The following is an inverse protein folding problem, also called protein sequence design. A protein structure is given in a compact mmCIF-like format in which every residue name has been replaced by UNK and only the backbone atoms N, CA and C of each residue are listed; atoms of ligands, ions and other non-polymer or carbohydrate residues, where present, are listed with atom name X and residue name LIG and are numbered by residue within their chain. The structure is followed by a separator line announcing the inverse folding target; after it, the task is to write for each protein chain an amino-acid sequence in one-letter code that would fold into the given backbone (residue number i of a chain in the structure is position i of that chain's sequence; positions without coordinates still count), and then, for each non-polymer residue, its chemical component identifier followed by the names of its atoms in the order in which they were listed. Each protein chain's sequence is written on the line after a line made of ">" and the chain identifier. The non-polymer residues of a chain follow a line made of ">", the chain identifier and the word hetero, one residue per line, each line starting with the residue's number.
data_IF_788059969940
#
_entry.id   IF_788059969940
#
_cell.length_a   1.000
_cell.length_b   1.000
_cell.length_c   1.000
_cell.angle_alpha   90.00
_cell.angle_beta   90.00
_cell.angle_gamma   90.00
#
_symmetry.space_group_name_H-M   'P 1'
#
loop_
_entity.id
_entity.type
_entity.pdbx_description
1 polymer ?
#
# COMPACT_ATOMS: atom_id res chain seq x y z
N UNK A 1 14.88 23.71 -22.73
CA UNK A 1 15.38 25.32 -22.87
C UNK A 1 15.86 25.75 -21.46
N UNK A 2 15.62 24.83 -20.41
CA UNK A 2 15.63 25.55 -18.77
C UNK A 2 17.36 25.21 -18.48
N UNK A 3 18.31 24.73 -19.43
CA UNK A 3 19.46 23.87 -19.12
C UNK A 3 20.90 25.09 -19.52
N UNK A 4 20.23 26.35 -19.57
CA UNK A 4 20.82 27.66 -20.25
C UNK A 4 21.25 28.65 -19.08
N UNK A 5 20.13 28.49 -17.59
CA UNK A 5 19.88 29.47 -16.81
C UNK A 5 20.57 29.42 -15.66
N UNK A 6 21.30 28.17 -15.01
CA UNK A 6 22.20 28.05 -14.13
C UNK A 6 24.01 28.62 -14.47
N UNK A 7 24.24 28.39 -15.61
CA UNK A 7 25.64 28.79 -15.57
C UNK A 7 25.56 30.23 -16.04
N UNK A 8 24.90 31.48 -15.77
CA UNK A 8 25.10 33.05 -15.26
C UNK A 8 25.55 33.69 -14.13
N UNK A 9 26.03 32.35 -13.56
CA UNK A 9 26.00 33.21 -11.95
C UNK A 9 27.80 33.96 -12.43
N UNK A 10 27.71 35.06 -11.85
CA UNK A 10 29.43 35.72 -12.27
C UNK A 10 29.92 34.97 -10.93
N UNK A 11 31.80 34.50 -11.82
CA UNK A 11 32.28 33.87 -11.20
C UNK A 11 33.19 35.00 -9.97
N UNK A 12 32.92 35.82 -9.85
CA UNK A 12 33.48 37.08 -8.72
C UNK A 12 32.65 37.18 -7.50
N UNK A 13 31.78 36.54 -7.12
CA UNK A 13 30.94 36.89 -5.71
C UNK A 13 31.50 35.92 -5.04
N UNK A 14 32.38 34.93 -5.37
CA UNK A 14 32.95 33.88 -4.33
C UNK A 14 34.23 34.33 -4.07
N UNK A 15 34.89 35.21 -4.28
CA UNK A 15 36.11 35.92 -3.09
C UNK A 15 36.15 36.95 -2.04
N UNK A 16 35.15 37.60 -2.47
CA UNK A 16 34.81 38.74 -1.82
C UNK A 16 34.18 38.46 -0.52
N UNK A 17 33.51 37.85 0.22
CA UNK A 17 33.16 37.17 1.09
C UNK A 17 33.88 36.92 2.60
N UNK A 18 34.29 37.12 4.00
CA UNK A 18 34.19 36.10 5.24
C UNK A 18 33.96 35.34 4.87
N UNK A 19 34.07 34.14 5.62
CA UNK A 19 34.13 33.14 5.72
C UNK A 19 32.33 32.62 6.80
N UNK A 20 32.40 33.44 7.57
CA UNK A 20 31.11 33.53 8.67
C UNK A 20 29.87 34.15 7.09
N UNK A 21 30.00 35.21 6.53
CA UNK A 21 28.88 35.77 5.16
C UNK A 21 28.36 34.13 4.31
N UNK A 22 29.57 33.64 4.34
CA UNK A 22 29.32 32.41 3.19
C UNK A 22 28.25 31.61 4.07
N UNK A 23 28.59 30.73 5.01
CA UNK A 23 28.09 30.15 5.92
C UNK A 23 26.50 30.78 5.91
N UNK A 24 26.43 31.79 6.36
CA UNK A 24 25.26 32.71 6.45
C UNK A 24 24.17 32.76 5.38
N UNK A 25 24.76 33.05 4.33
CA UNK A 25 24.54 32.82 3.02
C UNK A 25 23.46 31.56 2.45
N UNK A 26 24.76 30.53 2.56
CA UNK A 26 24.09 28.88 2.70
C UNK A 26 23.02 28.64 3.24
N UNK A 27 23.14 28.51 4.44
CA UNK A 27 21.96 28.43 5.48
C UNK A 27 20.64 29.54 5.26
N UNK A 28 20.73 30.61 4.63
CA UNK A 28 19.52 31.67 4.30
C UNK A 28 19.00 30.76 2.93
N UNK A 29 19.83 30.70 1.58
CA UNK A 29 19.93 30.06 1.13
C UNK A 29 18.78 28.39 0.81
N UNK A 30 19.60 27.62 1.44
CA UNK A 30 19.15 26.19 2.08
C UNK A 30 17.68 26.25 3.04
N UNK A 31 17.49 27.40 3.68
CA UNK A 31 16.15 27.45 4.46
C UNK A 31 14.87 28.44 3.28
N UNK A 32 15.64 29.22 2.28
CA UNK A 32 14.68 29.50 1.03
C UNK A 32 14.20 28.34 0.37
N UNK A 33 15.38 27.28 0.09
CA UNK A 33 14.86 26.18 -0.84
C UNK A 33 13.38 25.28 -0.46
N UNK A 34 13.40 25.41 0.94
CA UNK A 34 12.55 24.75 2.00
C UNK A 34 11.26 25.48 1.75
N UNK A 35 10.51 26.54 1.19
CA UNK A 35 10.00 27.21 1.07
C UNK A 35 8.69 27.42 -0.36
N UNK A 36 9.59 26.71 -1.38
CA UNK A 36 8.99 26.69 -2.65
C UNK A 36 8.23 25.14 -2.43
N UNK A 37 6.74 25.56 -1.77
CA UNK A 37 5.57 24.72 -2.11
C UNK A 37 4.71 25.14 -3.65
N UNK A 38 5.50 24.22 -4.61
CA UNK A 38 4.88 24.10 -6.02
C UNK A 38 3.27 23.63 -5.77
N UNK A 39 2.30 24.62 -5.46
CA UNK A 39 1.00 24.27 -5.65
C UNK A 39 0.64 24.12 -7.00
N UNK A 40 -0.06 22.99 -7.90
CA UNK A 40 -0.69 22.74 -8.42
C UNK A 40 -1.81 23.40 -9.29
N UNK A 41 -1.84 24.38 -9.13
CA UNK A 41 -2.97 24.93 -10.21
C UNK A 41 -3.65 24.62 -11.11
N UNK A 42 -4.56 24.02 -10.90
CA UNK A 42 -5.89 23.48 -12.66
C UNK A 42 -6.14 25.19 -12.96
N UNK A 43 -6.30 25.22 -14.03
CA UNK A 43 -6.69 26.61 -14.78
C UNK A 43 -8.37 26.37 -14.73
N UNK A 44 -8.84 25.21 -14.50
CA UNK A 44 -10.12 25.15 -14.79
C UNK A 44 -10.82 26.08 -14.42
N UNK A 45 -12.13 26.75 -15.19
CA UNK A 45 -12.97 27.93 -14.12
C UNK A 45 -14.01 27.35 -14.62
N UNK A 46 -14.74 27.13 -13.19
CA UNK A 46 -16.42 26.18 -12.46
C UNK A 46 -17.19 27.73 -12.74
N UNK A 47 -18.50 27.57 -13.13
CA UNK A 47 -19.55 28.21 -13.04
C UNK A 47 -20.02 28.87 -11.52
N UNK A 48 -19.45 27.96 -10.94
CA UNK A 48 -19.83 27.60 -9.47
C UNK A 48 -18.69 27.46 -8.63
N UNK A 49 -18.91 27.77 -7.87
CA UNK A 49 -17.69 27.69 -6.20
C UNK A 49 -18.19 25.95 -5.72
N UNK A 50 -19.39 25.88 -5.95
CA UNK A 50 -20.19 24.20 -4.92
C UNK A 50 -19.54 23.54 -6.06
N UNK A 51 -19.35 23.79 -7.66
CA UNK A 51 -19.14 22.52 -8.40
C UNK A 51 -17.10 22.57 -8.25
N UNK A 52 -16.99 23.54 -7.82
CA UNK A 52 -15.49 23.45 -8.00
C UNK A 52 -15.22 22.33 -6.62
N UNK A 53 -15.89 22.80 -5.15
CA UNK A 53 -15.67 21.66 -4.53
C UNK A 53 -15.94 20.87 -4.41
N UNK A 54 -17.12 20.18 -5.12
CA UNK A 54 -17.43 18.81 -5.09
C UNK A 54 -16.15 18.53 -6.42
N UNK A 55 -15.45 19.27 -7.31
CA UNK A 55 -14.83 18.76 -8.21
C UNK A 55 -13.61 18.09 -7.40
N UNK A 56 -13.17 18.92 -6.65
CA UNK A 56 -11.72 18.96 -5.71
C UNK A 56 -11.72 17.98 -4.82
N UNK A 57 -13.51 17.75 -4.66
CA UNK A 57 -13.61 16.23 -3.37
C UNK A 57 -12.97 15.19 -4.30
N UNK A 58 -13.76 15.01 -5.13
CA UNK A 58 -13.43 13.73 -6.55
C UNK A 58 -12.30 13.24 -6.36
N UNK A 59 -11.66 14.52 -7.27
CA UNK A 59 -10.05 14.25 -7.61
C UNK A 59 -9.64 14.10 -6.24
N UNK A 60 -9.77 14.22 -4.88
CA UNK A 60 -8.71 13.87 -4.11
C UNK A 60 -8.95 12.63 -3.55
N UNK A 61 -10.43 11.68 -3.51
CA UNK A 61 -10.72 10.28 -3.48
C UNK A 61 -10.24 9.54 -4.59
N UNK A 62 -9.87 9.75 -5.60
CA UNK A 62 -9.19 9.38 -6.84
C UNK A 62 -7.65 10.02 -6.62
N UNK A 63 -6.94 7.99 -7.32
CA UNK A 63 -5.75 7.34 -7.22
C UNK A 63 -5.37 7.98 -8.51
N UNK A 64 -4.10 8.28 -9.13
CA UNK A 64 -3.68 8.23 -10.34
C UNK A 64 -2.83 6.52 -10.32
N UNK A 65 -3.07 5.93 -11.31
CA UNK A 65 -2.95 4.31 -11.61
C UNK A 65 -1.54 4.25 -11.87
N UNK A 66 -0.80 5.62 -12.34
CA UNK A 66 0.36 5.37 -13.04
C UNK A 66 1.40 5.67 -12.34
N UNK A 67 1.10 6.89 -11.45
CA UNK A 67 2.07 7.50 -10.53
C UNK A 67 1.98 6.50 -9.35
N UNK A 68 3.27 7.35 -8.51
CA UNK A 68 3.64 6.57 -7.37
C UNK A 68 2.71 6.64 -5.83
N UNK A 69 1.57 6.01 -5.70
CA UNK A 69 0.51 6.38 -4.28
C UNK A 69 0.47 7.62 -4.15
N UNK A 70 -0.11 8.49 -5.12
CA UNK A 70 -0.22 9.80 -5.46
C UNK A 70 -1.94 10.40 -5.48
N UNK A 71 -2.84 11.00 -5.07
CA UNK A 71 -3.74 11.66 -5.46
C UNK A 71 -3.90 12.33 -6.63
N UNK A 72 -5.06 12.12 -7.68
CA UNK A 72 -4.99 12.74 -9.06
C UNK A 72 -4.74 13.99 -8.72
N UNK A 73 -5.40 15.05 -8.15
CA UNK A 73 -5.38 16.18 -7.33
C UNK A 73 -3.48 16.83 -7.45
N UNK A 74 -2.65 15.89 -6.82
CA UNK A 74 -1.41 16.48 -6.05
C UNK A 74 -0.50 16.05 -7.44
N UNK A 75 -1.10 14.85 -8.05
CA UNK A 75 -0.21 14.59 -9.59
C UNK A 75 -0.06 15.34 -10.53
N UNK A 76 0.94 15.64 -10.90
CA UNK A 76 1.50 15.93 -12.47
C UNK A 76 1.73 14.91 -13.80
N UNK A 77 0.98 13.87 -13.60
CA UNK A 77 1.62 12.63 -14.28
C UNK A 77 0.58 13.34 -15.49
N UNK A 78 0.90 13.17 -17.24
CA UNK A 78 -0.31 13.41 -18.22
C UNK A 78 -1.22 13.02 -17.71
N UNK A 79 -1.06 11.33 -17.56
CA UNK A 79 -2.33 10.48 -17.16
C UNK A 79 -3.43 11.15 -15.76
N UNK A 80 -2.41 11.81 -14.97
CA UNK A 80 -3.80 12.49 -13.70
C UNK A 80 -4.46 13.90 -14.94
N UNK A 81 -3.51 14.35 -15.16
CA UNK A 81 -3.80 15.91 -15.94
C UNK A 81 -5.26 15.51 -17.08
N UNK A 82 -5.00 14.21 -16.99
CA UNK A 82 -6.27 14.02 -18.40
C UNK A 82 -7.55 13.96 -17.85
N UNK A 83 -7.37 12.81 -16.48
CA UNK A 83 -8.34 12.52 -15.87
C UNK A 83 -8.55 13.47 -15.09
N UNK A 84 -8.43 14.32 -14.36
CA UNK A 84 -8.57 15.61 -13.35
C UNK A 84 -9.90 16.19 -14.47
N UNK A 85 -9.14 16.40 -15.77
CA UNK A 85 -10.42 17.25 -16.76
C UNK A 85 -11.42 16.71 -17.29
N UNK A 86 -11.30 15.12 -16.91
CA UNK A 86 -12.49 14.37 -16.97
C UNK A 86 -13.52 14.36 -15.95
N UNK A 87 -12.94 14.37 -15.05
CA UNK A 87 -13.91 14.50 -13.48
C UNK A 87 -14.50 16.26 -13.87
N UNK A 88 -13.79 17.07 -14.25
CA UNK A 88 -14.04 18.59 -14.25
C UNK A 88 -15.37 18.89 -15.05
N UNK A 89 -14.92 18.12 -16.10
CA UNK A 89 -16.49 17.79 -17.16
C UNK A 89 -17.36 17.30 -16.57
N UNK A 90 -17.75 15.96 -15.81
CA UNK A 90 -18.52 15.57 -15.59
C UNK A 90 -19.10 16.01 -14.44
N UNK A 91 -18.47 16.73 -13.45
CA UNK A 91 -19.16 17.31 -12.44
C UNK A 91 -19.80 18.79 -13.33
N UNK A 92 -19.23 19.84 -14.07
CA UNK A 92 -19.92 20.86 -15.20
C UNK A 92 -21.11 20.17 -15.60
N UNK A 93 -21.32 18.69 -16.19
CA UNK A 93 -22.42 18.58 -16.63
C UNK A 93 -23.36 18.22 -15.42
N UNK A 94 -22.84 17.94 -14.32
CA UNK A 94 -24.19 17.98 -13.35
C UNK A 94 -24.42 16.46 -12.59
N UNK A 95 -23.20 15.42 -13.21
CA UNK A 95 -23.18 14.27 -12.41
C UNK A 95 -23.18 14.11 -11.67
N UNK A 96 -23.48 13.01 -10.71
CA UNK A 96 -22.85 12.38 -9.00
C UNK A 96 -21.84 11.91 -9.46
N UNK A 97 -21.63 12.27 -7.67
CA UNK A 97 -20.14 10.92 -7.31
C UNK A 97 -20.35 10.00 -7.65
N UNK A 98 -21.52 9.28 -7.30
CA UNK A 98 -20.71 7.71 -7.84
C UNK A 98 -21.08 7.52 -9.46
N UNK A 99 -21.50 8.23 -10.08
CA UNK A 99 -21.61 7.71 -11.32
C UNK A 99 -20.05 8.66 -12.27
N UNK A 100 -19.45 9.51 -11.67
CA UNK A 100 -18.32 9.78 -11.93
C UNK A 100 -17.18 8.96 -11.57
N UNK A 101 -17.33 8.81 -10.36
CA UNK A 101 -16.62 7.25 -9.85
C UNK A 101 -16.69 6.00 -10.57
N UNK A 102 -17.77 5.66 -10.85
CA UNK A 102 -18.27 3.84 -11.86
C UNK A 102 -17.66 4.48 -13.33
N UNK A 103 -17.81 5.40 -13.84
CA UNK A 103 -17.22 5.91 -15.19
C UNK A 103 -15.56 5.49 -15.40
N UNK A 104 -14.58 5.92 -13.87
CA UNK A 104 -13.79 6.21 -13.45
C UNK A 104 -13.29 4.67 -13.52
N UNK A 105 -13.86 4.04 -12.64
CA UNK A 105 -13.25 2.76 -12.39
C UNK A 105 -13.64 1.80 -13.59
N UNK A 106 -14.57 1.97 -14.83
CA UNK A 106 -15.15 1.41 -15.72
C UNK A 106 -13.60 1.46 -17.15
N UNK A 107 -12.99 2.31 -16.79
CA UNK A 107 -11.99 2.98 -17.58
C UNK A 107 -11.02 2.55 -17.40
N UNK A 108 -10.47 2.61 -15.84
CA UNK A 108 -9.02 3.17 -15.28
C UNK A 108 -9.39 1.70 -14.34
N UNK A 109 -10.37 0.72 -14.06
CA UNK A 109 -10.10 -0.21 -12.86
C UNK A 109 -10.47 0.40 -11.85
N UNK A 110 -10.51 -0.87 -10.53
CA UNK A 110 -10.90 -0.46 -9.47
C UNK A 110 -9.63 0.27 -8.48
N UNK A 111 -8.74 -0.15 -9.06
CA UNK A 111 -7.63 1.00 -8.38
C UNK A 111 -7.59 2.17 -8.45
N UNK A 112 -8.16 3.02 -9.22
CA UNK A 112 -8.13 4.68 -9.26
C UNK A 112 -8.84 4.58 -8.18
N UNK A 113 -9.78 4.19 -6.95
CA UNK A 113 -10.88 4.09 -5.62
C UNK A 113 -9.54 4.16 -5.04
N UNK A 114 -9.58 5.27 -3.47
CA UNK A 114 -8.96 4.64 -2.25
C UNK A 114 -9.45 3.77 -1.37
N UNK A 115 -11.01 3.66 -1.73
CA UNK A 115 -11.82 2.27 -0.69
C UNK A 115 -12.32 1.70 -2.10
N UNK A 116 -11.73 0.54 -2.58
CA UNK A 116 -12.00 -0.69 -3.06
C UNK A 116 -13.15 -1.60 -2.62
N UNK A 117 -14.58 -2.00 -3.08
CA UNK A 117 -15.15 -2.38 -2.52
C UNK A 117 -15.03 -3.93 -1.94
N UNK A 118 -15.57 -4.27 -1.09
CA UNK A 118 -15.14 -5.84 -0.45
C UNK A 118 -16.12 -6.47 -1.50
N UNK A 119 -14.90 -7.55 -1.94
CA UNK A 119 -15.10 -8.51 -2.60
C UNK A 119 -15.28 -9.78 -2.35
N UNK A 120 -15.36 -10.80 -2.88
CA UNK A 120 -15.08 -11.85 -1.84
C UNK A 120 -13.88 -12.84 -2.16
N UNK A 121 -12.84 -11.95 -3.18
CA UNK A 121 -11.67 -12.52 -2.86
C UNK A 121 -10.65 -11.79 -1.85
N UNK A 122 -11.19 -10.50 -1.72
CA UNK A 122 -10.60 -9.89 -0.57
C UNK A 122 -11.11 -10.24 0.98
N UNK A 123 -11.75 -10.78 0.98
CA UNK A 123 -12.97 -11.62 1.84
C UNK A 123 -12.29 -12.80 2.58
N UNK A 124 -11.81 -13.48 1.55
CA UNK A 124 -11.49 -15.05 1.42
C UNK A 124 -9.37 -14.93 2.05
N UNK A 125 -8.90 -13.88 1.63
CA UNK A 125 -7.65 -13.15 1.89
C UNK A 125 -7.32 -12.92 3.08
N UNK A 126 -8.59 -12.21 3.62
CA UNK A 126 -8.34 -11.80 5.49
C UNK A 126 -9.06 -12.99 5.98
N UNK A 127 -9.64 -14.18 5.54
CA UNK A 127 -10.35 -15.10 6.19
C UNK A 127 -9.50 -16.39 6.77
N UNK A 128 -8.04 -16.40 5.59
CA UNK A 128 -7.35 -16.97 5.85
C UNK A 128 -6.16 -17.15 7.06
N UNK A 129 -5.82 -15.95 7.02
CA UNK A 129 -4.69 -15.82 8.66
C UNK A 129 -5.86 -15.90 9.83
N UNK A 130 -7.05 -14.87 9.81
CA UNK A 130 -8.31 -15.46 11.27
C UNK A 130 -8.10 -17.10 11.18
N UNK A 131 -8.49 -17.80 10.23
CA UNK A 131 -8.69 -19.59 10.00
C UNK A 131 -7.21 -19.82 10.73
N UNK A 132 -6.34 -19.60 9.97
CA UNK A 132 -5.14 -20.12 10.90
C UNK A 132 -4.65 -20.32 12.37
N UNK A 133 -4.97 -19.10 12.41
CA UNK A 133 -5.38 -18.91 14.16
C UNK A 133 -5.99 -19.52 15.43
N UNK A 134 -7.23 -18.91 14.47
CA UNK A 134 -8.19 -19.97 15.31
C UNK A 134 -7.46 -21.73 15.40
N UNK A 135 -7.27 -22.62 14.03
CA UNK A 135 -7.02 -23.24 13.76
C UNK A 135 -5.86 -23.93 15.02
N UNK A 136 -4.68 -23.16 14.51
CA UNK A 136 -3.51 -23.30 15.72
C UNK A 136 -4.06 -23.03 17.32
N UNK A 137 -5.24 -21.98 18.16
CA UNK A 137 -5.36 -21.80 18.82
C UNK A 137 -6.28 -23.08 19.67
N UNK A 138 -7.35 -23.74 18.66
CA UNK A 138 -7.83 -24.84 18.76
C UNK A 138 -6.89 -25.75 19.12
N UNK A 139 -5.72 -26.47 18.14
CA UNK A 139 -4.85 -27.33 18.58
C UNK A 139 -4.48 -27.39 19.79
N UNK A 140 -3.58 -25.95 19.98
CA UNK A 140 -2.65 -25.69 21.21
C UNK A 140 -3.25 -25.75 22.26
N UNK A 141 -4.82 -25.61 22.58
CA UNK A 141 -5.28 -26.24 23.61
C UNK A 141 -6.23 -27.58 23.58
N UNK A 142 -6.30 -28.31 22.62
CA UNK A 142 -6.67 -29.92 22.51
C UNK A 142 -5.42 -30.64 22.68
N UNK A 143 -4.27 -30.11 22.51
CA UNK A 143 -3.04 -30.92 22.80
C UNK A 143 -2.81 -30.71 24.89
N UNK A 144 -3.21 -29.26 24.87
CA UNK A 144 -2.86 -29.49 26.67
C UNK A 144 -4.13 -30.34 27.84
N UNK A 145 -4.78 -30.46 27.07
CA UNK A 145 -6.42 -31.76 27.80
C UNK A 145 -6.15 -32.77 27.92
N UNK A 146 -5.22 -33.29 26.79
CA UNK A 146 -4.95 -34.14 26.12
C UNK A 146 -3.28 -35.19 27.39
N UNK A 147 -2.91 -33.93 27.48
CA UNK A 147 -1.45 -33.92 28.37
C UNK A 147 -2.30 -33.93 30.27
N UNK A 148 -3.04 -33.69 30.52
CA UNK A 148 -3.65 -33.74 31.91
C UNK A 148 -3.98 -34.58 32.16
N UNK A 149 -4.07 -36.03 31.17
CA UNK A 149 -4.93 -37.00 31.14
C UNK A 149 -3.85 -38.09 31.37
N UNK A 150 -3.01 -37.89 30.58
CA UNK A 150 -1.80 -38.64 31.08
C UNK A 150 -0.95 -38.46 32.42
N UNK A 151 -1.35 -37.90 32.77
CA UNK A 151 -0.63 -38.10 34.20
C UNK A 151 -1.48 -38.65 35.47
N UNK A 152 -3.02 -38.55 35.62
CA UNK A 152 -3.40 -39.34 35.68
C UNK A 152 -3.67 -41.32 35.78
N UNK A 153 -3.07 -41.59 34.97
CA UNK A 153 -3.04 -42.84 34.51
C UNK A 153 -1.70 -43.74 34.88
N UNK A 154 -1.15 -43.53 36.37
CA UNK A 154 -0.27 -44.07 36.83
C UNK A 154 -0.98 -45.19 37.57
N UNK A 155 -1.71 -46.23 37.50
CA UNK A 155 -2.10 -47.36 37.76
C UNK A 155 -1.49 -48.32 37.25
N UNK A 156 -0.16 -49.05 37.69
CA UNK A 156 -0.02 -50.36 37.30
C UNK A 156 -0.16 -50.88 35.74
N UNK A 157 0.87 -50.69 34.89
CA UNK A 157 0.60 -51.69 33.80
C UNK A 157 1.57 -52.71 33.98
N UNK A 158 0.94 -53.80 33.19
CA UNK A 158 2.00 -54.83 33.65
C UNK A 158 3.06 -54.81 32.78
N UNK A 159 4.43 -55.32 33.07
CA UNK A 159 5.51 -55.67 32.87
C UNK A 159 5.84 -56.21 31.45
N UNK A 160 4.81 -56.87 30.76
CA UNK A 160 4.93 -56.72 29.45
C UNK A 160 4.34 -56.37 27.89
N UNK A 161 4.15 -54.92 28.47
CA UNK A 161 3.21 -54.06 27.22
C UNK A 161 4.91 -53.51 26.63
N UNK A 162 5.76 -53.79 25.82
CA UNK A 162 6.93 -53.00 25.43
C UNK A 162 5.97 -52.24 23.58
N UNK A 163 4.80 -52.33 23.59
CA UNK A 163 4.60 -51.10 22.30
C UNK A 163 4.73 -49.90 22.69
N UNK A 164 5.45 -49.01 22.04
CA UNK A 164 5.82 -47.88 22.02
C UNK A 164 4.74 -47.45 21.54
N UNK A 165 3.57 -46.95 21.82
CA UNK A 165 2.52 -45.93 22.16
C UNK A 165 2.88 -44.46 20.91
N UNK A 166 3.05 -44.70 19.68
CA UNK A 166 3.46 -43.95 18.45
C UNK A 166 2.78 -42.49 19.70
N UNK A 167 2.97 -41.33 19.74
CA UNK A 167 2.02 -40.23 19.60
C UNK A 167 1.78 -40.10 18.35
N UNK A 168 0.41 -39.35 18.20
CA UNK A 168 0.35 -38.98 17.13
C UNK A 168 0.76 -38.05 16.63
N UNK A 169 1.03 -38.16 14.95
CA UNK A 169 2.27 -37.18 14.77
C UNK A 169 2.37 -36.13 14.61
N UNK A 170 1.24 -35.10 15.26
CA UNK A 170 1.37 -33.56 15.53
C UNK A 170 2.42 -32.83 15.52
N UNK A 171 3.51 -33.28 15.97
CA UNK A 171 4.57 -32.79 15.72
C UNK A 171 5.17 -33.00 14.46
N UNK A 172 4.50 -33.80 13.51
CA UNK A 172 4.87 -33.62 12.07
C UNK A 172 4.11 -33.37 11.40
N UNK A 173 2.78 -33.48 11.51
CA UNK A 173 1.83 -32.80 11.32
C UNK A 173 1.95 -31.66 11.10
N UNK A 174 2.44 -30.28 11.93
CA UNK A 174 2.62 -29.29 12.29
C UNK A 174 3.82 -28.79 11.53
N UNK A 175 4.72 -29.67 11.72
CA UNK A 175 6.42 -29.73 10.85
C UNK A 175 5.77 -29.75 9.59
N UNK A 176 5.00 -30.42 8.81
CA UNK A 176 4.00 -30.36 7.09
C UNK A 176 3.88 -29.23 6.74
N UNK A 177 2.95 -28.34 7.86
CA UNK A 177 2.03 -27.80 7.63
C UNK A 177 2.60 -26.42 7.51
N UNK A 178 3.74 -26.47 8.19
CA UNK A 178 5.20 -25.50 7.88
C UNK A 178 6.14 -24.90 7.15
N UNK A 179 6.07 -26.34 6.32
CA UNK A 179 6.44 -27.02 5.50
C UNK A 179 6.05 -26.50 3.73
N UNK A 180 4.89 -26.58 3.73
CA UNK A 180 3.68 -26.49 3.12
C UNK A 180 3.26 -24.84 2.83
N UNK A 181 3.29 -24.21 4.00
CA UNK A 181 3.19 -22.95 3.89
C UNK A 181 4.98 -21.84 3.34
N UNK A 182 6.07 -22.64 3.77
CA UNK A 182 6.98 -22.28 3.26
C UNK A 182 7.43 -22.28 1.80
N UNK A 183 6.64 -23.44 1.26
CA UNK A 183 6.78 -23.78 0.41
C UNK A 183 6.08 -23.01 -1.03
N UNK A 184 4.81 -22.89 -0.03
CA UNK A 184 3.65 -21.64 -0.95
C UNK A 184 4.13 -20.41 -1.00
N UNK A 185 4.90 -19.90 -0.24
CA UNK A 185 5.11 -18.11 0.16
C UNK A 185 6.75 -18.53 -0.80
N UNK A 186 7.32 -19.16 -0.50
CA UNK A 186 8.57 -19.60 -1.57
C UNK A 186 8.25 -19.66 -3.13
N UNK A 187 6.86 -20.41 -3.13
CA UNK A 187 7.28 -20.57 -4.53
C UNK A 187 6.27 -18.97 -5.07
N UNK A 188 5.44 -18.36 -4.62
CA UNK A 188 5.13 -17.27 -4.66
C UNK A 188 5.99 -15.79 -5.06
N UNK A 189 6.89 -15.99 -3.68
CA UNK A 189 8.75 -15.00 -4.00
C UNK A 189 9.34 -15.14 -5.64
N UNK A 190 9.12 -16.62 -5.99
CA UNK A 190 9.68 -17.29 -7.27
C UNK A 190 9.00 -17.16 -8.58
N UNK A 191 7.78 -16.95 -8.11
CA UNK A 191 7.29 -16.60 -9.42
C UNK A 191 7.41 -15.28 -10.57
N UNK A 192 7.83 -15.22 -11.54
CA UNK A 192 8.31 -14.36 -11.78
C UNK A 192 7.07 -13.31 -12.95
N UNK A 193 6.46 -12.73 -11.72
CA UNK A 193 5.46 -11.20 -12.77
C UNK A 193 6.28 -10.09 -12.78
N UNK A 194 7.31 -10.12 -12.41
CA UNK A 194 8.14 -9.20 -12.46
C UNK A 194 9.18 -8.63 -14.07
N UNK A 195 9.24 -9.82 -14.85
CA UNK A 195 10.18 -10.01 -15.54
C UNK A 195 9.49 -9.46 -17.09
N UNK A 196 8.57 -8.17 -17.16
CA UNK A 196 8.29 -7.86 -18.62
C UNK A 196 8.09 -6.00 -18.35
N UNK A 197 9.43 -5.58 -18.01
CA UNK A 197 9.52 -4.31 -18.96
C UNK A 197 11.16 -4.58 -19.19
N UNK A 198 11.03 -4.62 -20.52
CA UNK A 198 12.22 -4.27 -21.59
C UNK A 198 11.15 -3.90 -22.98
#
# INVERSE_FOLDING_TARGET
>A
MMCKLITALPDGVADALSGKTRLLFICVLFFFAFTAHAQVVDTWRFENTQQQDKALRIARQLRCPQCQNQNLLESNAPVAVSMRHQVYTMVAEGKDEADITAWMTRRYGDFVRYDPPLTAQTLLLWALPCLMLLLGGYYSLASRHLSAYREGGNMSLPANVTTPLRPPPVKRLAAAAVLMVAACVGGYMLTPKWAGCT
#
